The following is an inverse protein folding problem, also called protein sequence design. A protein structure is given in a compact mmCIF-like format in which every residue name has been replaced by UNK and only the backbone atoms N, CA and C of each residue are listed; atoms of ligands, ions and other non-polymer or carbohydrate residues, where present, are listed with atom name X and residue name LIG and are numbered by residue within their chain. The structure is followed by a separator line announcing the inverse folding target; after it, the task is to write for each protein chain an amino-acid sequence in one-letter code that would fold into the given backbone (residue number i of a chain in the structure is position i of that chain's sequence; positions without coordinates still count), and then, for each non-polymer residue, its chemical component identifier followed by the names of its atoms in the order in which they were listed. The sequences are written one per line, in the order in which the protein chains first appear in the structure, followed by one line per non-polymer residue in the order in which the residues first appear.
data_IF_075903557847
#
_entry.id   IF_075903557847
#
_cell.length_a   1.000
_cell.length_b   1.000
_cell.length_c   1.000
_cell.angle_alpha   90.00
_cell.angle_beta   90.00
_cell.angle_gamma   90.00
#
_symmetry.space_group_name_H-M   'P 1'
#
loop_
_entity.id
_entity.type
_entity.pdbx_description
1 polymer ?
#
# COMPACT_ATOMS: atom_id res chain seq x y z
N UNK A 1 -1.08 7.21 -10.69
CA UNK A 1 -1.28 7.21 -9.79
C UNK A 1 -1.93 5.52 -9.22
N UNK A 2 -1.47 4.54 -8.89
CA UNK A 2 -1.93 2.88 -8.56
C UNK A 2 -3.65 3.41 -8.36
N UNK A 3 -4.17 2.74 -9.84
CA UNK A 3 -5.72 2.06 -9.21
C UNK A 3 -6.29 1.52 -7.87
N UNK A 4 -5.22 0.35 -7.49
CA UNK A 4 -5.84 0.02 -6.23
C UNK A 4 -5.39 0.44 -5.05
N UNK A 5 -4.13 1.43 -4.89
CA UNK A 5 -3.89 2.52 -4.29
C UNK A 5 -5.11 3.64 -4.16
N UNK A 6 -5.66 4.40 -5.15
CA UNK A 6 -6.63 5.18 -4.94
C UNK A 6 -7.46 4.73 -4.59
N UNK A 7 -8.45 3.30 -4.83
CA UNK A 7 -9.05 2.75 -4.11
C UNK A 7 -9.17 2.47 -2.45
N UNK A 8 -7.57 2.66 -2.34
CA UNK A 8 -7.63 2.05 -0.90
C UNK A 8 -7.70 2.99 -0.12
N UNK A 9 -6.92 4.56 -0.45
CA UNK A 9 -7.18 5.51 0.11
C UNK A 9 -8.62 5.80 0.04
N UNK A 10 -9.28 5.99 -1.19
CA UNK A 10 -10.82 6.05 -0.67
C UNK A 10 -11.51 5.49 -0.14
N UNK A 11 -11.22 4.52 0.10
CA UNK A 11 -12.32 2.79 1.34
C UNK A 11 -11.76 2.67 2.61
N UNK A 12 -10.48 2.69 2.86
CA UNK A 12 -9.77 2.14 3.42
C UNK A 12 -8.86 3.28 4.65
N UNK A 13 -9.23 4.51 4.96
CA UNK A 13 -9.10 5.18 5.86
C UNK A 13 -8.80 5.23 7.03
N UNK A 14 -9.46 4.25 7.62
CA UNK A 14 -9.59 3.54 8.81
C UNK A 14 -7.98 2.92 9.26
N UNK A 15 -8.21 1.75 8.44
CA UNK A 15 -7.39 0.76 8.55
C UNK A 15 -5.88 2.12 8.53
N UNK A 16 -5.95 2.37 7.02
CA UNK A 16 -4.72 3.18 7.02
C UNK A 16 -3.96 4.10 7.96
N UNK A 17 -5.07 4.62 8.72
CA UNK A 17 -4.66 5.36 10.29
C UNK A 17 -4.08 4.43 11.34
N UNK A 18 -4.94 3.73 11.48
CA UNK A 18 -4.28 2.72 12.31
C UNK A 18 -2.56 2.14 12.63
N UNK A 19 -2.76 1.62 10.86
CA UNK A 19 -1.13 1.04 10.55
C UNK A 19 -0.55 2.37 10.68
N UNK A 20 -0.80 3.67 10.21
CA UNK A 20 0.16 4.62 10.68
C UNK A 20 0.69 4.79 11.93
N UNK A 21 -0.70 5.08 13.12
CA UNK A 21 -0.24 4.83 13.85
C UNK A 21 0.47 3.57 15.28
N UNK A 22 0.42 2.47 14.33
CA UNK A 22 1.31 1.52 15.22
C UNK A 22 2.28 1.02 14.68
N UNK A 23 3.04 1.71 13.30
CA UNK A 23 4.34 1.60 12.51
C UNK A 23 4.60 3.07 12.61
N UNK A 24 4.14 4.42 13.28
CA UNK A 24 4.75 5.52 12.34
C UNK A 24 4.85 5.97 11.16
N UNK A 25 4.24 5.36 10.04
CA UNK A 25 4.27 5.52 9.07
C UNK A 25 3.59 6.82 7.92
N UNK A 26 4.12 7.17 7.17
CA UNK A 26 2.65 8.01 6.14
C UNK A 26 1.66 7.34 5.32
N UNK A 27 1.03 7.57 5.05
CA UNK A 27 -0.48 7.06 4.00
C UNK A 27 0.07 5.98 3.06
N UNK A 28 1.25 6.70 2.45
CA UNK A 28 1.28 5.90 1.12
C UNK A 28 2.32 4.69 1.52
N UNK A 29 3.05 4.42 2.67
CA UNK A 29 3.82 3.79 2.95
C UNK A 29 3.09 2.49 3.66
N UNK A 30 1.94 3.22 4.44
CA UNK A 30 0.74 2.46 4.87
C UNK A 30 -0.15 1.80 3.84
N UNK A 31 -0.47 2.45 3.22
CA UNK A 31 -1.07 1.20 2.09
C UNK A 31 -0.28 0.89 1.32
N UNK A 32 0.87 0.61 0.46
CA UNK A 32 1.99 0.28 0.22
C UNK A 32 2.20 -0.98 0.82
N UNK A 33 3.08 -0.72 1.77
CA UNK A 33 3.42 -1.59 2.58
C UNK A 33 3.12 -2.91 3.43
N UNK A 34 1.52 -2.36 3.90
CA UNK A 34 0.72 -3.19 4.71
C UNK A 34 -0.42 -3.61 4.26
N UNK A 35 -1.51 -2.63 4.04
CA UNK A 35 -2.81 -2.65 3.60
C UNK A 35 -2.84 -3.39 2.32
N UNK A 36 -1.97 -3.03 1.50
CA UNK A 36 -2.07 -3.58 -0.02
C UNK A 36 -1.59 -5.16 -0.16
N UNK A 37 -0.63 -5.18 0.07
CA UNK A 37 -0.21 -6.93 0.37
C UNK A 37 -1.30 -7.60 1.04
N UNK A 38 -1.97 -7.16 2.24
CA UNK A 38 -3.22 -7.62 2.79
C UNK A 38 -4.45 -8.36 1.98
N UNK A 39 -4.64 -6.65 1.65
CA UNK A 39 -5.99 -6.89 0.40
C UNK A 39 -5.60 -7.67 -0.86
N UNK A 40 -4.93 -7.43 -1.31
CA UNK A 40 -4.41 -8.95 -2.47
C UNK A 40 -4.23 -9.74 -2.24
N UNK A 41 -3.72 -10.33 -0.71
CA UNK A 41 -3.24 -11.70 -0.29
C UNK A 41 -2.22 -12.46 -1.39
N UNK A 42 -0.79 -11.91 -1.37
CA UNK A 42 0.34 -12.73 -1.74
C UNK A 42 -0.30 -13.30 -3.03
N UNK A 43 -0.82 -13.16 -4.23
CA UNK A 43 -0.88 -13.84 -4.92
C UNK A 43 0.23 -14.45 -5.25
N UNK A 44 0.50 -15.76 -5.37
CA UNK A 44 1.37 -16.16 -5.84
C UNK A 44 1.75 -16.58 -7.77
N UNK A 45 0.24 -16.29 -8.10
CA UNK A 45 0.38 -16.87 -9.53
C UNK A 45 -0.34 -15.39 -10.00
N UNK A 46 -0.31 -14.36 -9.82
CA UNK A 46 0.10 -13.33 -11.22
C UNK A 46 1.29 -12.70 -11.00
N UNK A 47 2.07 -12.95 -12.04
CA UNK A 47 3.05 -12.03 -12.81
C UNK A 47 3.16 -11.10 -12.62
N UNK A 48 2.99 -10.03 -11.92
CA UNK A 48 2.87 -8.83 -11.12
C UNK A 48 4.08 -8.39 -10.70
N UNK A 49 5.48 -8.49 -11.52
CA UNK A 49 6.68 -8.32 -11.33
C UNK A 49 6.30 -6.57 -11.19
N UNK A 50 5.36 -5.66 -10.74
CA UNK A 50 5.06 -4.19 -10.99
C UNK A 50 4.38 -3.75 -9.75
N UNK A 51 4.76 -3.81 -8.71
CA UNK A 51 4.60 -2.40 -7.74
C UNK A 51 5.70 -1.33 -8.40
N UNK A 52 5.59 -1.15 -9.60
CA UNK A 52 7.08 0.13 -9.46
C UNK A 52 6.69 1.41 -8.99
N UNK A 53 5.70 1.30 -8.21
CA UNK A 53 5.12 2.22 -6.89
C UNK A 53 5.44 2.21 -5.88
N UNK A 54 6.05 0.87 -5.52
CA UNK A 54 6.49 0.46 -4.10
C UNK A 54 8.62 0.73 -4.74
N UNK A 55 8.74 0.74 -5.27
CA UNK A 55 10.15 1.56 -5.91
C UNK A 55 10.43 2.92 -5.71
N UNK A 56 9.45 3.44 -6.46
CA UNK A 56 9.35 5.02 -6.75
C UNK A 56 9.01 5.52 -5.19
N UNK A 57 7.99 5.33 -4.77
CA UNK A 57 7.44 6.03 -2.95
C UNK A 57 8.66 5.17 -1.79
N UNK A 58 9.39 4.36 -1.71
CA UNK A 58 10.65 4.20 -1.48
C UNK A 58 11.70 4.81 -1.40
N UNK A 59 11.96 5.63 -2.66
CA UNK A 59 13.11 6.34 -3.12
C UNK A 59 13.28 7.45 -3.00
N UNK A 60 11.98 8.21 -2.50
CA UNK A 60 11.24 9.51 -2.22
C UNK A 60 11.54 9.75 -0.69
N UNK A 61 11.68 8.78 0.48
CA UNK A 61 11.85 9.01 2.02
C UNK A 61 13.65 8.36 2.27
#
# INVERSE_FOLDING_TARGET
MCPIAAYLWENFQVEIKNIKNEYGCDDGQAVCSFLCPEVLQTYEGTTDGRCAIRVRLLKDY
#
